data_IF_215295068484
#
_entry.id   IF_215295068484
#
_cell.length_a   1.000
_cell.length_b   1.000
_cell.length_c   1.000
_cell.angle_alpha   90.00
_cell.angle_beta   90.00
_cell.angle_gamma   90.00
#
_symmetry.space_group_name_H-M   'P 1'
#
loop_
_entity.id
_entity.type
_entity.pdbx_description
1 polymer ?
#
# COMPACT_ATOMS: atom_id res chain seq x y z
N UNK A 1 38.47 17.50 -33.55
CA UNK A 1 38.02 16.23 -32.90
C UNK A 1 36.89 15.96 -33.39
N UNK A 2 36.99 14.54 -34.01
CA UNK A 2 36.11 14.06 -35.07
C UNK A 2 34.83 13.41 -33.70
N UNK A 3 33.83 14.54 -34.08
CA UNK A 3 32.65 13.98 -32.55
C UNK A 3 32.67 12.19 -33.44
N UNK A 4 32.73 11.22 -32.69
CA UNK A 4 32.41 9.95 -33.37
C UNK A 4 30.88 9.91 -32.64
N UNK A 5 29.87 9.08 -33.62
CA UNK A 5 28.50 9.04 -34.38
C UNK A 5 28.45 8.19 -33.24
N UNK A 6 28.93 7.29 -32.68
CA UNK A 6 28.82 6.56 -31.62
C UNK A 6 28.03 6.44 -30.40
N UNK A 7 28.19 8.11 -29.74
CA UNK A 7 28.30 8.74 -28.95
C UNK A 7 27.02 9.07 -28.36
N UNK A 8 26.38 9.04 -29.86
CA UNK A 8 24.55 9.61 -29.77
C UNK A 8 23.58 8.22 -29.89
N UNK A 9 23.85 7.35 -29.53
CA UNK A 9 23.49 6.20 -29.53
C UNK A 9 23.17 5.56 -28.38
N UNK A 10 24.17 5.63 -27.26
CA UNK A 10 24.37 5.21 -26.02
C UNK A 10 23.51 5.52 -25.15
N UNK A 11 23.28 7.50 -25.09
CA UNK A 11 22.86 7.91 -24.23
C UNK A 11 21.59 7.66 -23.98
N UNK A 12 20.23 7.40 -24.97
CA UNK A 12 19.13 7.08 -25.03
C UNK A 12 18.52 5.43 -24.59
N UNK A 13 19.99 4.80 -24.33
CA UNK A 13 19.66 3.65 -24.06
C UNK A 13 19.68 3.46 -22.48
N UNK A 14 20.50 4.14 -21.75
CA UNK A 14 20.83 4.12 -20.41
C UNK A 14 19.56 4.51 -19.90
N UNK A 15 18.59 5.64 -20.78
CA UNK A 15 17.68 6.54 -19.81
C UNK A 15 16.27 5.65 -19.76
N UNK A 16 16.44 4.69 -21.08
CA UNK A 16 14.92 3.40 -20.90
C UNK A 16 15.37 2.67 -19.59
N UNK A 17 16.26 2.46 -18.57
CA UNK A 17 16.66 1.43 -17.35
C UNK A 17 15.31 2.05 -16.08
N UNK A 18 15.17 3.50 -16.16
CA UNK A 18 15.13 4.10 -15.04
C UNK A 18 13.29 4.11 -14.66
N UNK A 19 13.06 3.32 -15.21
CA UNK A 19 11.34 3.12 -15.27
C UNK A 19 10.27 1.78 -14.59
N UNK A 20 11.35 1.29 -14.05
CA UNK A 20 10.91 -0.03 -13.24
C UNK A 20 10.36 1.36 -12.06
N UNK A 21 9.19 1.46 -11.93
CA UNK A 21 8.31 2.15 -11.10
C UNK A 21 7.52 1.23 -9.95
N UNK A 22 8.22 1.20 -8.88
CA UNK A 22 6.94 0.57 -7.68
C UNK A 22 6.02 1.19 -7.85
N UNK A 23 4.72 0.54 -8.04
CA UNK A 23 3.63 0.58 -8.37
C UNK A 23 2.70 -0.30 -7.46
N UNK A 24 2.19 -0.03 -6.83
CA UNK A 24 1.14 -0.71 -5.91
C UNK A 24 -0.25 -1.15 -6.74
N UNK A 25 -0.08 -1.85 -7.54
CA UNK A 25 -1.53 -2.32 -8.48
C UNK A 25 -3.04 -2.72 -7.70
N UNK A 26 -4.17 -2.59 -7.63
CA UNK A 26 -5.09 -2.80 -6.87
C UNK A 26 -6.21 -3.17 -8.04
N UNK A 27 -7.40 -3.92 -7.37
CA UNK A 27 -8.57 -4.10 -8.49
C UNK A 27 -9.57 -5.20 -7.54
N UNK A 28 -10.77 -4.25 -7.99
CA UNK A 28 -11.96 -4.77 -7.46
C UNK A 28 -12.94 -5.57 -8.59
N UNK A 29 -13.41 -6.71 -9.02
CA UNK A 29 -13.78 -7.28 -9.67
C UNK A 29 -15.26 -7.53 -8.73
N UNK A 30 -16.68 -7.63 -9.79
CA UNK A 30 -17.60 -8.06 -9.36
C UNK A 30 -18.12 -9.10 -10.40
N UNK A 31 -18.75 -10.19 -9.61
CA UNK A 31 -19.56 -11.06 -10.66
C UNK A 31 -20.36 -11.28 -10.87
N UNK A 32 -21.04 -12.37 -11.84
CA UNK A 32 -22.18 -12.42 -12.01
C UNK A 32 -23.51 -12.29 -10.97
N UNK A 33 -22.81 -12.40 -9.38
CA UNK A 33 -24.13 -12.84 -8.93
C UNK A 33 -24.11 -11.21 -8.14
N UNK A 34 -22.55 -10.70 -8.10
CA UNK A 34 -22.97 -9.27 -7.50
C UNK A 34 -21.64 -9.03 -6.70
N UNK A 35 -21.13 -10.28 -6.39
CA UNK A 35 -20.16 -10.43 -4.97
C UNK A 35 -18.73 -9.59 -5.70
N UNK A 36 -17.92 -9.04 -4.44
CA UNK A 36 -17.21 -7.78 -5.07
C UNK A 36 -15.66 -8.69 -4.46
N UNK A 37 -14.82 -9.11 -5.13
CA UNK A 37 -13.23 -9.93 -4.84
C UNK A 37 -12.33 -8.69 -4.78
N UNK A 38 -12.02 -7.72 -3.47
CA UNK A 38 -10.71 -7.29 -3.94
C UNK A 38 -9.15 -7.75 -3.57
N UNK A 39 -8.68 -7.32 -4.54
CA UNK A 39 -7.22 -7.59 -4.60
C UNK A 39 -6.13 -6.64 -4.87
N UNK A 40 -4.50 -6.85 -4.34
CA UNK A 40 -3.85 -5.72 -4.47
C UNK A 40 -2.65 -6.77 -4.53
N UNK A 41 -1.60 -6.21 -5.26
CA UNK A 41 -0.54 -6.48 -5.16
C UNK A 41 0.67 -5.84 -4.15
N UNK A 42 1.59 -6.17 -3.40
CA UNK A 42 3.01 -5.10 -2.89
C UNK A 42 4.13 -5.32 -3.29
N UNK A 43 4.25 -4.09 -4.36
CA UNK A 43 5.53 -3.99 -5.12
C UNK A 43 5.92 -3.00 -4.39
N UNK A 44 7.70 -3.36 -3.75
CA UNK A 44 8.38 -3.00 -2.72
C UNK A 44 9.65 -3.27 -3.09
N UNK A 45 10.86 -2.39 -2.93
CA UNK A 45 12.27 -2.75 -3.12
C UNK A 45 12.69 -3.70 -2.34
N UNK A 46 11.88 -3.94 -1.16
CA UNK A 46 12.62 -5.39 0.07
C UNK A 46 11.42 -5.67 0.20
N UNK A 47 11.83 -6.75 0.98
CA UNK A 47 10.27 -8.08 1.55
C UNK A 47 10.16 -7.29 2.80
N UNK A 48 8.89 -6.61 2.83
CA UNK A 48 8.15 -6.09 3.93
C UNK A 48 7.78 -7.09 4.41
N UNK A 49 8.29 -7.49 6.12
CA UNK A 49 7.67 -8.52 7.50
C UNK A 49 6.18 -7.97 7.33
N UNK A 50 5.60 -8.90 7.13
CA UNK A 50 4.25 -8.37 7.04
C UNK A 50 3.24 -9.48 7.73
N UNK A 51 1.74 -9.18 8.52
CA UNK A 51 1.58 -9.70 9.46
C UNK A 51 -0.09 -9.11 8.75
N UNK A 52 -0.78 -10.44 9.57
CA UNK A 52 -2.13 -10.45 9.65
C UNK A 52 -2.72 -9.79 10.93
N UNK A 53 -3.51 -8.64 10.91
CA UNK A 53 -3.54 -8.52 12.26
C UNK A 53 -4.90 -7.51 12.34
N UNK A 54 -5.67 -7.90 13.65
CA UNK A 54 -7.19 -7.40 14.19
C UNK A 54 -6.95 -6.42 14.91
N UNK A 55 -7.95 -5.69 14.58
CA UNK A 55 -8.37 -4.85 15.43
C UNK A 55 -9.56 -4.03 16.17
N UNK A 56 -9.64 -4.60 17.32
CA UNK A 56 -11.42 -4.95 17.66
C UNK A 56 -11.85 -2.85 17.13
N UNK A 57 -13.16 -2.62 17.53
CA UNK A 57 -13.63 -1.98 17.68
C UNK A 57 -13.79 -0.92 18.83
N UNK A 58 -13.28 0.29 18.80
CA UNK A 58 -13.16 1.06 19.95
C UNK A 58 -11.25 1.26 19.85
N UNK A 59 -10.77 0.12 18.92
CA UNK A 59 -9.26 0.06 18.73
C UNK A 59 -8.66 2.03 18.43
N UNK A 60 -7.99 2.64 19.53
CA UNK A 60 -7.05 3.95 19.46
C UNK A 60 -6.29 4.23 18.56
N UNK A 61 -6.52 4.92 17.43
CA UNK A 61 -5.19 5.08 16.47
C UNK A 61 -4.74 6.46 17.26
N UNK A 62 -3.25 7.08 17.19
CA UNK A 62 -2.50 7.98 17.02
C UNK A 62 -1.75 8.20 16.10
N UNK A 63 -1.65 9.02 15.50
CA UNK A 63 -0.58 9.36 14.44
C UNK A 63 -0.06 10.42 15.00
N UNK A 64 1.35 10.57 14.07
CA UNK A 64 2.25 11.86 14.83
C UNK A 64 2.58 12.50 13.36
N UNK A 65 2.65 13.43 13.28
CA UNK A 65 3.18 14.41 12.14
C UNK A 65 4.73 14.49 11.72
N UNK A 66 5.35 14.36 10.28
CA UNK A 66 6.42 13.83 9.72
C UNK A 66 7.66 15.13 10.89
N UNK A 67 7.51 16.12 11.39
CA UNK A 67 8.33 16.41 12.58
C UNK A 67 7.75 15.61 13.63
N UNK A 68 7.48 14.75 14.54
CA UNK A 68 6.78 14.21 15.45
C UNK A 68 5.77 15.04 16.47
N UNK A 69 5.75 16.01 15.73
CA UNK A 69 4.61 16.48 17.13
C UNK A 69 3.15 15.29 16.47
N UNK A 70 2.48 16.16 17.49
CA UNK A 70 1.38 15.34 17.78
C UNK A 70 0.15 15.32 16.58
N UNK A 71 -0.35 14.47 15.73
CA UNK A 71 -1.21 14.41 14.52
C UNK A 71 -2.38 14.11 15.05
N UNK A 72 -3.25 13.85 13.86
CA UNK A 72 -4.70 13.39 13.99
C UNK A 72 -4.87 12.01 15.29
N UNK A 73 -5.67 12.13 15.41
CA UNK A 73 -5.76 10.54 16.60
C UNK A 73 -7.19 10.29 16.74
N UNK A 74 -8.26 9.26 16.65
CA UNK A 74 -9.07 8.56 16.46
C UNK A 74 -9.58 7.24 16.66
N UNK A 75 -10.76 6.99 16.99
CA UNK A 75 -11.50 5.34 17.36
C UNK A 75 -11.62 4.90 16.33
N UNK A 76 -11.51 3.27 16.27
CA UNK A 76 -12.36 2.59 14.82
C UNK A 76 -13.69 2.23 15.27
N UNK A 77 -14.72 2.62 14.63
CA UNK A 77 -15.90 2.45 14.72
C UNK A 77 -16.07 0.96 14.47
N UNK A 78 -15.79 0.15 13.60
CA UNK A 78 -15.63 -0.80 12.99
C UNK A 78 -14.36 -1.92 12.80
N UNK A 79 -14.81 -3.08 13.69
CA UNK A 79 -13.63 -3.99 13.98
C UNK A 79 -12.84 -4.00 12.24
N UNK A 80 -11.33 -4.48 12.70
CA UNK A 80 -10.81 -3.99 11.40
C UNK A 80 -10.04 -5.22 11.06
N UNK A 81 -10.04 -5.89 9.87
CA UNK A 81 -8.79 -6.98 9.39
C UNK A 81 -7.66 -6.48 8.36
N UNK A 82 -6.89 -6.50 8.83
CA UNK A 82 -5.53 -5.90 7.86
C UNK A 82 -4.10 -6.86 8.01
N UNK A 83 -3.33 -6.29 6.63
CA UNK A 83 -2.31 -6.85 6.44
C UNK A 83 -1.55 -5.49 7.00
N UNK A 84 -0.36 -5.54 7.80
CA UNK A 84 0.33 -5.21 8.52
C UNK A 84 1.50 -4.97 8.52
N UNK A 85 2.55 -3.63 8.56
CA UNK A 85 3.92 -3.68 8.44
C UNK A 85 4.75 -3.19 8.94
N UNK A 86 6.02 -2.31 9.18
CA UNK A 86 6.37 -1.49 10.14
C UNK A 86 7.49 -0.69 9.30
N UNK A 87 7.09 0.38 8.37
CA UNK A 87 7.30 1.34 7.52
C UNK A 87 7.98 2.72 8.24
N UNK A 88 7.04 2.92 9.03
CA UNK A 88 7.18 4.62 9.50
C UNK A 88 8.30 4.77 10.39
N UNK A 89 8.23 3.73 12.04
CA UNK A 89 9.46 4.63 12.80
C UNK A 89 9.65 2.73 13.45
N UNK A 90 9.70 1.01 12.60
CA UNK A 90 9.79 0.23 13.17
C UNK A 90 8.98 -0.60 14.23
N UNK A 91 8.12 0.25 14.81
CA UNK A 91 6.85 -0.34 15.80
C UNK A 91 5.77 0.05 15.09
N UNK A 92 5.25 0.68 14.60
CA UNK A 92 4.02 0.59 14.22
C UNK A 92 3.45 0.03 13.35
N UNK A 93 2.52 -0.91 12.98
CA UNK A 93 1.63 -1.74 12.80
C UNK A 93 0.90 -0.63 11.67
N UNK A 94 1.61 -0.43 10.65
CA UNK A 94 1.22 0.52 9.34
C UNK A 94 0.60 -0.68 8.68
N UNK A 95 -1.00 -0.30 8.69
CA UNK A 95 -1.86 -0.93 7.47
C UNK A 95 -1.37 -0.72 6.62
N UNK A 96 -1.52 -1.52 5.25
CA UNK A 96 -0.80 -1.58 4.31
C UNK A 96 -2.24 -1.70 3.40
N UNK A 97 -2.84 -2.86 3.85
CA UNK A 97 -4.34 -3.75 3.70
C UNK A 97 -5.33 -3.75 4.51
N UNK A 98 -6.50 -3.06 4.48
CA UNK A 98 -7.45 -4.11 5.67
C UNK A 98 -8.83 -3.95 4.74
N UNK A 99 -10.04 -4.47 5.99
CA UNK A 99 -11.31 -4.85 5.52
C UNK A 99 -11.67 -4.50 6.79
N UNK A 100 -12.91 -3.87 7.05
CA UNK A 100 -14.05 -3.59 8.18
C UNK A 100 -14.73 -4.75 7.96
N UNK A 101 -15.58 -4.96 9.58
CA UNK A 101 -16.82 -5.48 9.58
C UNK A 101 -18.02 -5.20 8.43
N UNK A 102 -18.16 -3.60 7.91
CA UNK A 102 -18.98 -2.96 7.41
C UNK A 102 -19.04 -3.88 6.09
N UNK A 103 -17.76 -3.62 5.14
CA UNK A 103 -17.75 -4.18 3.90
C UNK A 103 -18.12 -5.22 3.58
N UNK A 104 -17.87 -6.33 4.35
CA UNK A 104 -19.14 -7.62 4.47
C UNK A 104 -20.27 -7.57 3.94
N UNK A 105 -20.45 -6.44 5.04
CA UNK A 105 -22.17 -6.58 4.84
C UNK A 105 -22.30 -5.76 3.47
N UNK A 106 -21.69 -4.67 2.85
CA UNK A 106 -22.25 -4.82 1.24
C UNK A 106 -22.12 -5.47 0.10
N UNK A 107 -21.05 -6.74 0.33
CA UNK A 107 -20.88 -7.44 -0.69
C UNK A 107 -21.97 -8.86 -1.01
N UNK A 108 -23.06 -8.34 0.14
CA UNK A 108 -24.35 -9.54 0.15
C UNK A 108 -25.47 -8.73 0.05
N UNK A 109 -25.61 -7.73 -0.97
CA UNK A 109 -26.38 -7.36 -1.17
C UNK A 109 -26.94 -7.44 -2.69
#
# INVERSE_FOLDING_TARGET
MKKSKAMLFIAPALFSYALASQACTTLAIQDKQGDIFHGRTLEYMQDLPSWLTYYPAGTQFVKKTPDGSQGVSYQAKYPILAITSTITDGDSRDILEGMTARDCHLVKT
#
